data_IF_231526999470
#
_entry.id   IF_231526999470
#
_cell.length_a   1.000
_cell.length_b   1.000
_cell.length_c   1.000
_cell.angle_alpha   90.00
_cell.angle_beta   90.00
_cell.angle_gamma   90.00
#
_symmetry.space_group_name_H-M   'P 1'
#
loop_
_entity.id
_entity.type
_entity.pdbx_description
1 polymer ?
#
# COMPACT_ATOMS: atom_id res chain seq x y z
N UNK A 1 -9.23 -14.71 0.27
CA UNK A 1 -9.41 -14.08 1.35
C UNK A 1 -9.29 -14.06 2.88
N UNK A 2 -8.87 -15.69 3.04
CA UNK A 2 -8.35 -16.44 4.32
C UNK A 2 -7.07 -15.86 4.67
N UNK A 3 -6.20 -16.14 3.71
CA UNK A 3 -4.77 -15.70 3.87
C UNK A 3 -4.72 -13.45 4.81
N UNK A 4 -5.78 -12.92 4.27
CA UNK A 4 -5.95 -11.46 4.24
C UNK A 4 -6.48 -11.36 5.80
N UNK A 5 -7.08 -12.59 6.23
CA UNK A 5 -8.48 -12.20 7.50
C UNK A 5 -7.81 -12.79 8.51
N UNK A 6 -6.62 -13.62 8.35
CA UNK A 6 -5.67 -14.57 9.14
C UNK A 6 -6.74 -15.42 9.61
N UNK A 7 -7.63 -16.23 8.66
CA UNK A 7 -8.35 -17.07 9.05
C UNK A 7 -7.62 -18.58 8.75
N UNK A 8 -6.51 -18.84 8.60
CA UNK A 8 -5.64 -20.18 7.68
C UNK A 8 -5.22 -20.75 9.46
N UNK A 9 -5.73 -21.79 10.18
CA UNK A 9 -4.99 -22.43 11.40
C UNK A 9 -3.70 -22.56 10.97
N UNK A 10 -2.56 -22.81 11.62
CA UNK A 10 -1.24 -22.66 11.16
C UNK A 10 -0.03 -22.05 11.26
N UNK A 11 -0.58 -20.71 10.80
CA UNK A 11 0.43 -19.92 10.91
C UNK A 11 0.82 -18.72 12.16
N UNK A 12 2.32 -19.17 12.15
CA UNK A 12 2.22 -17.91 13.29
C UNK A 12 2.79 -16.67 12.84
N UNK A 13 1.71 -15.64 13.05
CA UNK A 13 2.22 -14.14 12.90
C UNK A 13 2.67 -13.32 13.56
N UNK A 14 3.89 -13.38 14.32
CA UNK A 14 4.67 -12.95 15.82
C UNK A 14 4.39 -11.29 15.29
N UNK A 15 3.97 -10.96 16.79
CA UNK A 15 3.99 -9.39 17.08
C UNK A 15 5.44 -8.68 17.05
N UNK A 16 5.42 -8.09 16.31
CA UNK A 16 7.08 -7.41 16.43
C UNK A 16 7.02 -6.05 17.13
N UNK A 17 6.11 -5.19 17.22
CA UNK A 17 5.87 -4.17 17.46
C UNK A 17 4.56 -3.95 18.43
N UNK A 18 4.16 -3.79 19.67
CA UNK A 18 3.01 -3.99 20.89
C UNK A 18 2.59 -2.80 21.08
N UNK A 19 1.67 -1.82 20.40
CA UNK A 19 1.14 -0.58 21.14
C UNK A 19 3.00 0.58 20.46
N UNK A 20 3.66 0.14 20.06
CA UNK A 20 4.72 1.17 20.09
C UNK A 20 4.16 2.43 19.82
N UNK A 21 4.77 4.06 20.59
CA UNK A 21 4.25 4.94 20.02
C UNK A 21 5.48 5.97 19.45
N UNK A 22 5.12 6.05 18.08
CA UNK A 22 6.72 6.34 17.37
C UNK A 22 6.78 8.22 18.00
N UNK A 23 6.08 9.06 18.37
CA UNK A 23 6.02 10.62 18.46
C UNK A 23 4.70 11.05 19.65
N UNK A 24 4.80 12.25 20.14
CA UNK A 24 4.26 12.45 21.28
C UNK A 24 2.88 12.54 20.81
N UNK A 25 2.31 13.02 19.14
CA UNK A 25 1.12 13.43 18.59
C UNK A 25 0.61 12.23 17.63
N UNK A 26 1.51 10.88 17.76
CA UNK A 26 1.36 9.50 16.95
C UNK A 26 0.30 8.97 18.33
N UNK A 27 -0.82 7.95 17.65
CA UNK A 27 -1.46 6.95 17.90
C UNK A 27 -0.49 5.82 18.42
N UNK A 28 -0.71 4.79 19.60
CA UNK A 28 -0.26 3.15 19.41
C UNK A 28 -0.46 2.69 18.38
N UNK A 29 0.77 2.31 17.99
CA UNK A 29 1.21 1.45 16.55
C UNK A 29 1.37 -0.03 17.03
N UNK A 30 0.49 -1.06 15.99
CA UNK A 30 1.23 -2.52 16.77
C UNK A 30 1.19 -2.91 14.77
N UNK A 31 2.68 -3.70 14.91
CA UNK A 31 3.04 -4.55 13.80
C UNK A 31 3.17 -5.85 14.03
N UNK A 32 2.72 -6.55 12.82
CA UNK A 32 3.30 -8.15 12.65
C UNK A 32 3.63 -8.48 11.85
N UNK A 33 4.88 -9.81 11.86
CA UNK A 33 4.64 -10.31 10.28
C UNK A 33 4.34 -10.79 10.28
N UNK A 34 3.28 -10.89 9.02
CA UNK A 34 2.00 -11.57 9.10
C UNK A 34 2.24 -12.28 7.45
N UNK A 35 3.30 -13.26 8.23
CA UNK A 35 3.59 -14.84 6.91
C UNK A 35 2.47 -15.07 6.12
N UNK A 36 1.41 -15.40 6.47
CA UNK A 36 0.13 -15.97 5.88
C UNK A 36 -0.30 -14.80 4.33
N UNK A 37 -0.33 -13.63 4.73
CA UNK A 37 -0.46 -12.70 3.42
C UNK A 37 1.24 -12.82 2.94
N UNK A 38 2.44 -12.98 3.19
CA UNK A 38 3.76 -12.54 2.91
C UNK A 38 3.43 -14.50 1.68
N UNK A 39 2.69 -15.02 1.98
CA UNK A 39 2.32 -16.23 0.76
C UNK A 39 1.75 -15.82 -0.54
N UNK A 40 0.62 -14.83 -0.91
CA UNK A 40 0.01 -14.38 -1.18
C UNK A 40 0.81 -13.87 -2.78
N UNK A 41 1.80 -13.45 -2.69
CA UNK A 41 2.55 -13.39 -4.00
C UNK A 41 3.08 -14.65 -4.77
N UNK A 42 3.17 -15.61 -3.91
CA UNK A 42 4.07 -16.62 -4.12
C UNK A 42 2.86 -17.81 -4.67
N UNK A 43 1.29 -17.89 -4.08
CA UNK A 43 0.80 -18.51 -4.19
C UNK A 43 -0.21 -18.15 -5.69
N UNK A 44 -0.30 -16.48 -5.80
CA UNK A 44 -0.51 -16.30 -6.64
C UNK A 44 0.15 -16.66 -8.54
N UNK A 45 1.46 -16.15 -8.12
CA UNK A 45 2.60 -16.73 -8.86
C UNK A 45 2.57 -17.94 -9.53
N UNK A 46 2.19 -18.91 -8.42
CA UNK A 46 2.12 -20.19 -8.75
C UNK A 46 0.50 -20.49 -9.61
N UNK A 47 -0.16 -19.47 -9.72
CA UNK A 47 -1.14 -20.01 -10.52
C UNK A 47 -1.54 -19.42 -11.62
N UNK A 48 -0.72 -18.12 -11.85
CA UNK A 48 -0.59 -17.01 -12.47
C UNK A 48 1.30 -16.27 -12.60
N UNK A 49 1.49 -17.00 -14.28
CA UNK A 49 2.88 -16.42 -14.22
C UNK A 49 3.67 -15.28 -14.44
N UNK A 50 2.10 -14.62 -15.47
CA UNK A 50 1.91 -12.92 -15.66
C UNK A 50 1.92 -12.21 -14.33
N UNK A 51 1.83 -12.52 -12.97
CA UNK A 51 1.72 -11.99 -12.33
C UNK A 51 2.69 -10.73 -12.08
N UNK A 52 4.04 -10.78 -12.42
CA UNK A 52 4.75 -9.82 -11.51
C UNK A 52 5.14 -8.74 -13.00
N UNK A 53 4.71 -9.17 -14.32
CA UNK A 53 4.74 -8.26 -15.37
C UNK A 53 3.54 -8.48 -16.21
N UNK A 54 3.31 -7.19 -16.78
CA UNK A 54 2.08 -6.59 -17.77
C UNK A 54 2.38 -5.88 -19.05
N UNK A 55 1.77 -5.98 -20.22
CA UNK A 55 2.17 -4.62 -20.99
C UNK A 55 2.02 -3.35 -20.66
N UNK A 56 3.71 -2.67 -20.60
CA UNK A 56 3.47 -1.49 -20.34
C UNK A 56 2.89 -0.45 -20.95
N UNK A 57 2.08 0.68 -20.43
CA UNK A 57 1.62 1.34 -21.27
C UNK A 57 2.22 3.04 -20.55
N UNK A 58 3.15 3.11 -20.77
CA UNK A 58 3.83 4.11 -20.48
C UNK A 58 3.54 5.12 -20.96
N UNK A 59 3.69 7.02 -20.14
CA UNK A 59 3.05 7.53 -20.71
C UNK A 59 3.96 8.12 -21.98
N UNK A 60 3.70 8.75 -22.75
CA UNK A 60 4.43 9.73 -23.94
C UNK A 60 5.31 10.30 -23.74
N UNK A 61 4.83 10.95 -22.38
CA UNK A 61 6.16 12.25 -21.53
C UNK A 61 6.54 11.88 -20.22
N UNK A 62 7.81 11.64 -20.40
CA UNK A 62 8.54 11.30 -18.68
C UNK A 62 8.01 12.29 -17.92
N UNK A 63 7.97 13.74 -18.03
CA UNK A 63 7.18 13.96 -16.43
C UNK A 63 6.08 14.20 -15.71
N UNK A 64 5.50 13.25 -16.76
CA UNK A 64 3.93 12.25 -15.70
C UNK A 64 4.39 11.32 -14.90
N UNK A 65 5.86 11.26 -14.33
CA UNK A 65 6.46 10.11 -13.55
C UNK A 65 6.62 11.17 -12.35
N UNK A 66 7.00 12.68 -13.02
CA UNK A 66 7.50 13.39 -12.00
C UNK A 66 6.20 13.85 -11.05
N UNK A 67 4.71 13.62 -11.65
CA UNK A 67 3.29 14.43 -11.03
C UNK A 67 3.49 12.99 -10.17
N UNK A 68 3.55 11.75 -11.07
CA UNK A 68 3.32 10.70 -10.02
C UNK A 68 4.23 10.35 -8.70
N UNK A 69 5.39 10.66 -8.70
CA UNK A 69 6.18 11.04 -7.77
C UNK A 69 5.82 12.27 -6.49
N UNK A 70 5.51 13.47 -7.02
CA UNK A 70 4.76 14.48 -6.31
C UNK A 70 3.48 14.16 -5.57
N UNK A 71 2.53 12.99 -6.81
CA UNK A 71 1.27 12.61 -5.95
C UNK A 71 1.70 12.03 -4.58
N UNK A 72 2.87 11.72 -4.21
CA UNK A 72 3.12 10.87 -2.77
C UNK A 72 2.85 12.11 -1.63
N UNK A 73 3.80 12.75 -1.54
CA UNK A 73 3.50 13.75 -0.62
C UNK A 73 2.58 14.77 -0.79
N UNK A 74 1.85 14.74 -1.92
CA UNK A 74 0.41 15.89 -2.18
C UNK A 74 -0.36 15.32 -1.25
N UNK A 75 -0.78 13.73 -1.49
CA UNK A 75 -1.68 12.82 -0.76
C UNK A 75 -1.34 13.10 0.93
N UNK A 76 -0.15 12.92 1.57
CA UNK A 76 -0.15 13.05 2.55
C UNK A 76 -0.48 14.57 3.16
N UNK A 77 -0.24 15.58 2.78
CA UNK A 77 -0.14 16.81 2.85
C UNK A 77 -1.54 17.34 3.04
N UNK A 78 -2.63 16.14 1.91
CA UNK A 78 -4.23 16.63 1.68
C UNK A 78 -4.58 15.37 3.19
N UNK A 79 -3.76 14.77 3.49
CA UNK A 79 -3.98 14.28 4.74
C UNK A 79 -4.56 15.22 5.82
N UNK A 80 -2.98 15.89 6.02
CA UNK A 80 -2.93 17.17 7.54
C UNK A 80 -4.03 18.28 6.94
N UNK A 81 -4.65 18.32 5.68
CA UNK A 81 -5.78 19.26 5.42
C UNK A 81 -6.86 19.06 6.27
N UNK A 82 -7.21 18.20 6.19
CA UNK A 82 -8.53 17.11 6.74
C UNK A 82 -8.19 16.50 8.00
N UNK A 83 -6.96 17.04 8.97
CA UNK A 83 -6.83 16.89 9.81
C UNK A 83 -6.55 15.47 10.63
N UNK A 84 -6.33 14.88 9.96
CA UNK A 84 -5.81 12.90 9.97
C UNK A 84 -4.23 12.91 10.21
N UNK A 85 -3.31 13.75 9.88
CA UNK A 85 -1.97 13.47 10.01
C UNK A 85 -1.69 15.18 10.63
N UNK A 86 -0.40 14.74 11.14
CA UNK A 86 0.57 16.10 11.43
C UNK A 86 1.91 16.03 11.35
N UNK A 87 2.40 17.38 10.62
CA UNK A 87 3.81 16.34 10.41
C UNK A 87 5.02 16.44 12.07
N UNK A 88 5.75 15.57 12.04
CA UNK A 88 5.74 14.62 12.58
C UNK A 88 7.35 14.07 12.24
N UNK A 89 8.71 14.50 12.86
CA UNK A 89 9.73 13.64 12.38
C UNK A 89 10.04 12.37 13.22
N UNK A 90 10.16 11.34 12.44
CA UNK A 90 10.80 9.96 13.54
C UNK A 90 12.00 9.18 12.95
N UNK A 91 12.78 8.81 13.76
CA UNK A 91 13.95 7.72 13.61
C UNK A 91 13.66 6.46 14.48
N UNK A 92 13.01 5.65 14.93
CA UNK A 92 13.02 4.88 15.32
C UNK A 92 13.80 3.85 15.28
N UNK A 93 14.29 3.19 16.37
CA UNK A 93 15.22 2.08 16.57
C UNK A 93 15.06 1.13 15.86
N UNK A 94 13.28 0.80 15.70
CA UNK A 94 12.99 -0.33 15.03
C UNK A 94 12.70 0.11 13.19
N UNK A 95 13.50 1.00 12.64
CA UNK A 95 12.65 0.89 11.01
C UNK A 95 13.14 0.37 10.33
N UNK A 96 14.01 -1.05 10.64
CA UNK A 96 14.62 -1.40 9.70
C UNK A 96 13.36 -2.85 9.50
N UNK A 97 12.85 -3.26 10.95
CA UNK A 97 11.84 -4.08 10.61
C UNK A 97 10.62 -3.59 10.19
N UNK A 98 10.33 -2.27 10.19
CA UNK A 98 9.16 -1.61 9.71
C UNK A 98 9.71 -1.83 7.95
N UNK A 99 10.58 -1.54 7.83
CA UNK A 99 11.01 -1.57 6.02
C UNK A 99 11.39 -2.76 5.83
N UNK A 100 10.94 -3.93 6.68
CA UNK A 100 11.08 -5.49 5.74
C UNK A 100 9.73 -6.05 5.89
N UNK A 101 8.27 -5.79 6.96
CA UNK A 101 7.32 -5.81 6.77
C UNK A 101 6.74 -4.98 6.02
N UNK A 102 7.29 -3.73 5.68
CA UNK A 102 6.20 -2.89 5.20
C UNK A 102 6.41 -3.56 3.47
N UNK A 103 7.94 -3.76 3.41
CA UNK A 103 8.04 -4.23 1.72
C UNK A 103 7.58 -5.30 1.16
N UNK A 104 7.73 -5.94 2.25
CA UNK A 104 7.48 -8.22 1.97
C UNK A 104 6.09 -8.13 2.13
N UNK A 105 5.26 -7.89 3.82
CA UNK A 105 4.83 -8.25 4.11
C UNK A 105 3.09 -7.74 3.85
N UNK A 106 3.27 -6.45 3.42
CA UNK A 106 2.30 -5.30 2.97
C UNK A 106 2.46 -4.94 1.52
N UNK A 107 3.59 -4.17 1.46
CA UNK A 107 3.13 -3.96 -0.25
C UNK A 107 3.28 -4.86 -0.80
N UNK A 108 3.92 -5.70 -1.55
CA UNK A 108 4.31 -6.54 -2.24
C UNK A 108 3.17 -7.61 -1.89
N UNK A 109 2.86 -7.53 -1.17
CA UNK A 109 1.28 -8.73 -0.89
C UNK A 109 0.26 -8.44 -1.42
N UNK A 110 -0.04 -6.61 -1.09
CA UNK A 110 -1.09 -6.30 -1.46
C UNK A 110 -1.43 -5.23 -3.09
N UNK A 111 0.08 -5.19 -3.65
CA UNK A 111 0.17 -5.17 -5.00
C UNK A 111 0.29 -6.43 -6.05
N UNK A 112 1.04 -7.47 -5.14
CA UNK A 112 0.42 -8.48 -6.28
C UNK A 112 -1.19 -9.18 -6.57
N UNK A 113 -1.68 -8.86 -5.14
CA UNK A 113 -3.15 -9.20 -5.25
C UNK A 113 -4.03 -7.99 -6.29
N UNK A 114 -3.72 -6.59 -5.71
CA UNK A 114 -4.64 -5.37 -6.39
C UNK A 114 -3.91 -5.18 -7.75
N UNK A 115 -3.12 -5.53 -8.22
CA UNK A 115 -2.43 -5.12 -9.39
C UNK A 115 -2.16 -6.26 -10.18
N UNK A 116 -1.07 -7.11 -9.93
CA UNK A 116 -1.25 -8.18 -10.48
C UNK A 116 -1.79 -9.48 -10.83
N UNK A 117 -3.17 -9.25 -9.89
CA UNK A 117 -4.06 -10.03 -9.98
C UNK A 117 -5.36 -9.22 -10.75
N UNK A 118 -5.98 -8.59 -10.02
CA UNK A 118 -6.95 -8.17 -9.58
C UNK A 118 -7.32 -6.92 -10.58
N UNK A 119 -6.54 -6.35 -11.21
CA UNK A 119 -6.09 -5.18 -12.14
C UNK A 119 -5.75 -5.30 -13.13
N UNK A 120 -4.93 -6.43 -13.65
CA UNK A 120 -4.66 -7.15 -14.52
C UNK A 120 -5.41 -8.04 -15.22
N UNK A 121 -6.89 -8.70 -14.27
CA UNK A 121 -7.55 -9.62 -15.03
C UNK A 121 -8.58 -8.62 -15.40
N UNK A 122 -8.99 -7.50 -14.84
CA UNK A 122 -10.08 -6.50 -14.87
C UNK A 122 -9.68 -5.73 -16.49
N UNK A 123 -8.61 -5.26 -16.80
CA UNK A 123 -7.97 -5.16 -17.60
C UNK A 123 -8.22 -5.86 -19.44
N UNK A 124 -8.22 -6.90 -19.14
CA UNK A 124 -8.53 -7.90 -20.07
C UNK A 124 -9.96 -7.89 -20.36
N UNK A 125 -10.64 -7.30 -19.45
CA UNK A 125 -12.10 -7.84 -19.57
C UNK A 125 -12.60 -6.40 -20.22
N UNK A 126 -12.41 -5.54 -19.51
CA UNK A 126 -12.81 -3.52 -19.11
C UNK A 126 -12.17 -2.88 -19.67
N UNK A 127 -10.68 -3.03 -20.21
CA UNK A 127 -10.06 -2.04 -20.84
C UNK A 127 -8.86 -1.48 -19.65
N UNK A 128 -7.77 -0.86 -19.39
CA UNK A 128 -7.04 -0.51 -18.37
C UNK A 128 -7.27 0.82 -17.46
N UNK A 129 -8.45 1.45 -18.11
CA UNK A 129 -8.66 2.75 -17.20
C UNK A 129 -9.65 2.45 -15.66
N UNK A 130 -10.61 1.34 -16.82
CA UNK A 130 -12.35 0.84 -15.88
C UNK A 130 -11.21 -0.22 -14.79
N UNK A 131 -10.52 -0.66 -15.37
CA UNK A 131 -9.95 -1.65 -14.54
C UNK A 131 -9.03 -0.80 -13.08
N UNK A 132 -8.26 -0.12 -13.74
CA UNK A 132 -7.23 1.09 -12.75
C UNK A 132 -8.31 2.06 -11.87
N UNK A 133 -9.59 2.27 -12.11
CA UNK A 133 -10.52 2.63 -11.20
C UNK A 133 -11.15 1.46 -10.46
N UNK A 134 -11.78 0.18 -10.58
CA UNK A 134 -12.25 -0.34 -10.09
C UNK A 134 -11.47 -1.70 -8.97
N UNK A 135 -9.96 -1.65 -9.43
CA UNK A 135 -8.88 -2.14 -8.66
C UNK A 135 -8.69 -0.95 -7.34
N UNK A 136 -8.74 0.20 -7.81
CA UNK A 136 -8.34 1.22 -6.58
C UNK A 136 -9.51 1.88 -5.87
N UNK A 137 -10.49 2.13 -6.12
CA UNK A 137 -11.70 1.25 -5.50
C UNK A 137 -11.65 0.56 -4.72
N UNK A 138 -11.75 -0.93 -5.04
CA UNK A 138 -11.76 -2.30 -3.99
C UNK A 138 -10.59 -2.19 -3.23
N UNK A 139 -9.32 -1.17 -3.31
CA UNK A 139 -8.12 -1.09 -2.44
C UNK A 139 -8.21 -0.11 -1.31
N UNK A 140 -9.42 0.50 -1.46
CA UNK A 140 -9.32 1.69 -0.61
C UNK A 140 -11.22 0.77 0.40
N UNK A 141 -11.43 0.18 -0.32
CA UNK A 141 -13.18 -0.61 0.32
C UNK A 141 -12.69 -1.59 1.24
N UNK A 142 -11.30 -2.43 0.94
CA UNK A 142 -10.14 -3.10 1.76
C UNK A 142 -10.16 -2.48 3.17
N UNK A 143 -9.90 -1.48 3.14
CA UNK A 143 -9.55 -0.66 4.42
C UNK A 143 -10.91 0.04 5.71
N UNK A 144 -11.89 -0.54 4.71
CA UNK A 144 -13.09 -0.42 5.86
C UNK A 144 -12.78 -0.30 7.36
N UNK A 145 -11.73 -0.75 8.03
CA UNK A 145 -11.67 -1.72 9.45
C UNK A 145 -11.10 0.04 9.78
N UNK A 146 -10.76 0.88 9.23
CA UNK A 146 -9.74 2.15 9.47
C UNK A 146 -11.34 3.24 9.68
N UNK A 147 -12.05 2.85 8.84
CA UNK A 147 -12.97 4.44 8.72
C UNK A 147 -13.32 4.80 7.54
N UNK A 148 -14.34 5.58 7.05
CA UNK A 148 -14.57 6.39 5.69
C UNK A 148 -13.74 7.37 5.07
N UNK A 149 -12.73 7.77 6.13
CA UNK A 149 -11.58 8.76 5.23
C UNK A 149 -10.40 7.67 5.02
N UNK A 150 -9.89 6.55 5.86
CA UNK A 150 -8.90 5.45 5.53
C UNK A 150 -9.47 4.90 4.10
N UNK A 151 -10.31 4.73 3.88
CA UNK A 151 -10.86 4.48 2.42
C UNK A 151 -11.00 4.83 1.55
N UNK A 152 -10.78 6.14 1.60
CA UNK A 152 -10.64 7.43 0.65
C UNK A 152 -9.56 7.28 0.21
N UNK A 153 -8.69 7.77 1.39
CA UNK A 153 -7.06 7.75 1.26
C UNK A 153 -6.29 6.35 0.63
N UNK A 154 -6.64 5.46 1.11
CA UNK A 154 -6.27 4.50 0.44
C UNK A 154 -6.43 4.12 -0.84
N UNK A 155 -7.78 4.38 -1.42
CA UNK A 155 -8.43 4.31 -2.47
C UNK A 155 -7.44 5.09 -3.81
N UNK A 156 -7.07 6.79 -3.03
CA UNK A 156 -6.32 7.04 -3.80
C UNK A 156 -4.98 6.82 -4.01
N UNK A 157 -4.93 6.28 -3.13
CA UNK A 157 -3.60 5.65 -3.10
C UNK A 157 -3.18 4.68 -3.62
N UNK A 158 -3.90 4.13 -3.95
CA UNK A 158 -4.54 3.20 -5.02
C UNK A 158 -4.06 3.54 -6.01
N UNK A 159 -5.07 4.37 -6.48
CA UNK A 159 -4.61 5.21 -8.01
C UNK A 159 -3.56 5.53 -8.40
N UNK A 160 -2.43 6.08 -7.69
CA UNK A 160 -1.00 6.23 -7.27
C UNK A 160 -0.41 4.82 -7.92
N UNK A 161 -1.10 4.03 -6.87
CA UNK A 161 0.28 2.80 -7.37
C UNK A 161 -0.40 1.78 -8.49
N UNK A 162 -1.76 1.85 -9.15
CA UNK A 162 -2.34 1.31 -9.70
C UNK A 162 -1.79 2.39 -11.57
N UNK A 163 -1.42 2.91 -10.86
CA UNK A 163 -0.73 4.41 -12.50
C UNK A 163 0.81 3.64 -12.71
N UNK A 164 1.32 3.35 -11.69
CA UNK A 164 2.75 2.84 -11.48
C UNK A 164 3.02 1.62 -12.10
N UNK A 165 2.01 0.84 -12.03
CA UNK A 165 1.68 -0.52 -12.45
C UNK A 165 1.51 -0.59 -14.27
N UNK A 166 0.17 -0.07 -14.58
CA UNK A 166 -0.16 0.72 -15.93
C UNK A 166 1.04 0.81 -16.47
N UNK A 167 1.78 2.01 -16.26
CA UNK A 167 2.96 2.70 -16.76
C UNK A 167 4.02 1.90 -17.13
N UNK A 168 4.28 0.93 -16.21
CA UNK A 168 5.50 0.09 -16.06
C UNK A 168 5.48 -1.14 -16.66
N UNK A 169 4.34 -1.85 -16.59
CA UNK A 169 4.22 -3.27 -16.32
C UNK A 169 4.58 -3.97 -15.38
N UNK A 170 5.51 -3.56 -14.48
CA UNK A 170 6.20 -4.57 -13.27
C UNK A 170 5.53 -4.10 -12.03
N UNK A 171 5.20 -5.05 -11.04
CA UNK A 171 5.02 -5.01 -10.24
C UNK A 171 5.30 -4.27 -9.01
N UNK A 172 6.84 -4.93 -8.99
CA UNK A 172 8.01 -3.54 -8.77
C UNK A 172 7.57 -2.23 -8.17
N UNK A 173 7.31 -1.45 -9.08
CA UNK A 173 7.60 -0.56 -9.36
C UNK A 173 6.16 0.12 -8.19
N UNK A 174 4.88 -0.42 -8.81
CA UNK A 174 3.74 -0.21 -7.77
C UNK A 174 4.10 -0.48 -6.22
N UNK A 175 4.87 -1.83 -5.99
CA UNK A 175 5.29 -2.07 -4.68
C UNK A 175 6.08 -0.82 -3.98
N UNK A 176 6.79 -0.38 -4.88
CA UNK A 176 7.88 0.74 -4.47
C UNK A 176 7.37 1.98 -4.34
N UNK A 177 6.64 2.59 -4.86
CA UNK A 177 5.41 3.74 -4.68
C UNK A 177 4.64 3.30 -3.47
N UNK A 178 4.14 2.27 -3.09
CA UNK A 178 3.05 1.95 -1.95
C UNK A 178 4.37 2.11 -0.82
N UNK A 179 5.14 1.42 -1.02
CA UNK A 179 6.42 0.56 0.07
C UNK A 179 6.64 2.60 0.60
N UNK A 180 7.20 3.23 -0.86
CA UNK A 180 7.82 4.71 -0.57
C UNK A 180 6.54 5.55 0.27
N UNK A 181 5.52 5.54 0.06
CA UNK A 181 4.01 6.37 0.77
C UNK A 181 4.26 5.86 2.04
N UNK A 182 4.28 5.03 2.64
CA UNK A 182 4.26 3.93 4.29
C UNK A 182 5.25 4.80 4.98
N UNK A 183 6.52 4.43 4.26
CA UNK A 183 7.37 5.30 4.31
C UNK A 183 8.02 6.96 5.11
N UNK A 184 7.58 7.40 3.94
CA UNK A 184 7.31 8.88 4.09
C UNK A 184 6.21 9.24 5.27
N UNK A 185 5.37 8.21 5.39
CA UNK A 185 4.01 8.77 6.14
C UNK A 185 5.07 8.50 7.48
N UNK A 186 5.65 7.08 7.92
CA UNK A 186 5.94 7.04 9.24
C UNK A 186 7.65 7.83 9.83
N UNK A 187 7.95 8.43 8.35
CA UNK A 187 9.52 9.02 9.06
C UNK A 187 9.30 10.78 9.13
N UNK A 188 7.85 11.23 8.63
CA UNK A 188 7.39 12.66 8.19
C UNK A 188 6.17 12.88 9.00
N UNK A 189 5.51 12.21 9.59
CA UNK A 189 3.93 12.53 9.70
C UNK A 189 3.75 12.03 10.49
N UNK A 190 2.92 12.22 11.76
CA UNK A 190 1.95 11.03 12.89
C UNK A 190 1.67 9.72 12.04
N UNK A 191 2.03 8.85 12.99
CA UNK A 191 1.73 7.81 12.47
C UNK A 191 1.12 6.68 13.75
N UNK A 192 -0.12 5.48 13.67
CA UNK A 192 -0.47 5.61 11.96
C UNK A 192 -1.39 7.00 12.08
N UNK A 193 -2.02 7.60 12.28
CA UNK A 193 -2.80 8.79 12.29
C UNK A 193 -2.50 9.92 13.45
N UNK A 194 -3.08 10.98 13.68
CA UNK A 194 -2.84 12.23 14.91
C UNK A 194 -3.69 11.92 15.77
N UNK A 195 -2.93 11.80 16.98
CA UNK A 195 -3.88 11.40 18.31
C UNK A 195 -4.39 13.37 18.77
N UNK A 196 -5.63 13.48 18.99
CA UNK A 196 -6.17 14.91 19.15
C UNK A 196 -5.92 15.34 20.97
N UNK A 197 -5.43 16.25 20.56
CA UNK A 197 -5.28 16.38 22.55
C UNK A 197 -6.76 16.51 23.04
#
# INVERSE_FOLDING_TARGET
MGLFLHLLPGFANPRILDKAVVGPQSLPFTMYFNFDKALVPFLLLACLPSLFRDEARAPGRPWYWLLLVAAVPALLLLAIGVGLLRPELHAPAWLWQFILANLFFVSLAEEALFRGYLQQRLGQWLGPWPALALASALFGLAHFAGGPLLMLFAGLAGLIYGLAWLWSGRLWVATLFHFGLNLTHLLLFTYPLYRPA
#
